data_IF_937569651445
#
_entry.id   IF_937569651445
#
_cell.length_a   1.000
_cell.length_b   1.000
_cell.length_c   1.000
_cell.angle_alpha   90.00
_cell.angle_beta   90.00
_cell.angle_gamma   90.00
#
_symmetry.space_group_name_H-M   'P 1'
#
loop_
_entity.id
_entity.type
_entity.pdbx_description
1 polymer ?
#
# COMPACT_ATOMS: atom_id res chain seq x y z
N UNK A 1 -5.07 0.89 -21.82
CA UNK A 1 -3.72 0.88 -21.19
C UNK A 1 -4.01 -0.63 -20.50
N UNK A 2 -1.79 -1.03 -20.62
CA UNK A 2 -2.00 -2.28 -20.41
C UNK A 2 -1.44 -2.38 -18.69
N UNK A 3 -1.13 -1.66 -17.85
CA UNK A 3 -0.66 -1.52 -16.79
C UNK A 3 -1.64 -1.71 -16.09
N UNK A 4 -1.33 -2.71 -15.17
CA UNK A 4 -2.25 -3.48 -14.54
C UNK A 4 -2.15 -2.66 -12.67
N UNK A 5 -3.28 -2.43 -12.21
CA UNK A 5 -3.92 -1.34 -11.33
C UNK A 5 -3.88 -2.28 -9.87
N UNK A 6 -3.31 -1.44 -8.97
CA UNK A 6 -3.94 -2.34 -7.40
C UNK A 6 -4.09 -1.29 -6.41
N UNK A 7 -5.08 -1.41 -5.62
CA UNK A 7 -5.57 -0.67 -4.76
C UNK A 7 -4.65 -0.46 -3.35
N UNK A 8 -4.08 0.94 -2.95
CA UNK A 8 -3.49 0.63 -1.62
C UNK A 8 -4.14 0.15 -0.55
N UNK A 9 -3.88 -1.40 -0.03
CA UNK A 9 -3.84 -1.77 1.26
C UNK A 9 -3.99 -1.38 2.39
N UNK A 10 -3.38 -0.03 2.65
CA UNK A 10 -3.00 0.57 3.63
C UNK A 10 -4.65 1.45 3.45
N UNK A 11 -4.58 2.47 2.41
CA UNK A 11 -6.04 2.70 2.46
C UNK A 11 -7.09 1.93 2.59
N UNK A 12 -7.29 1.12 2.19
CA UNK A 12 -8.48 0.03 2.26
C UNK A 12 -8.43 -0.12 3.94
N UNK A 13 -7.27 -0.57 4.46
CA UNK A 13 -7.00 -0.50 6.22
C UNK A 13 -7.25 0.74 6.99
N UNK A 14 -7.44 1.91 6.55
CA UNK A 14 -7.46 3.05 7.08
C UNK A 14 -9.25 2.79 6.91
N UNK A 15 -10.06 2.63 5.64
CA UNK A 15 -11.09 2.76 5.45
C UNK A 15 -11.64 2.04 6.16
N UNK A 16 -11.74 0.80 6.31
CA UNK A 16 -11.90 -0.41 7.74
C UNK A 16 -12.62 0.37 8.87
N UNK A 17 -10.77 0.52 9.32
CA UNK A 17 -10.84 1.25 11.01
C UNK A 17 -11.98 2.08 11.10
N UNK A 18 -11.95 3.44 9.82
CA UNK A 18 -12.72 4.67 10.27
C UNK A 18 -14.02 3.83 10.33
N UNK A 19 -14.87 3.72 9.98
CA UNK A 19 -16.29 2.46 9.66
C UNK A 19 -16.48 1.77 10.75
N UNK A 20 -15.38 1.53 11.69
CA UNK A 20 -16.21 0.22 12.47
C UNK A 20 -15.96 0.29 14.17
N UNK A 21 -16.33 -0.44 15.12
CA UNK A 21 -16.34 0.63 16.23
C UNK A 21 -15.06 0.01 17.01
N UNK A 22 -14.34 0.63 17.77
CA UNK A 22 -13.06 1.04 18.24
C UNK A 22 -12.94 -0.57 18.87
N UNK A 23 -14.24 -1.10 19.32
CA UNK A 23 -13.76 -2.24 19.97
C UNK A 23 -13.43 -3.69 18.90
N UNK A 24 -13.96 -3.83 17.80
CA UNK A 24 -13.93 -4.43 16.49
C UNK A 24 -12.60 -3.83 15.77
N UNK A 25 -12.00 -2.78 15.93
CA UNK A 25 -10.62 -2.33 15.48
C UNK A 25 -9.45 -3.25 14.90
N UNK A 26 -9.09 -3.62 16.11
CA UNK A 26 -8.08 -4.31 16.35
C UNK A 26 -8.18 -5.67 15.81
N UNK A 27 -8.93 -6.16 16.01
CA UNK A 27 -9.57 -8.16 15.40
C UNK A 27 -9.80 -7.69 13.92
N UNK A 28 -10.36 -6.60 13.43
CA UNK A 28 -10.77 -6.28 11.99
C UNK A 28 -9.14 -6.15 11.31
N UNK A 29 -8.60 -5.59 11.93
CA UNK A 29 -7.48 -4.92 11.19
C UNK A 29 -6.35 -6.07 11.18
N UNK A 30 -6.31 -7.30 12.05
CA UNK A 30 -5.14 -7.92 12.34
C UNK A 30 -5.65 -9.19 11.37
N UNK A 31 -7.15 -9.48 11.43
CA UNK A 31 -7.90 -10.49 9.98
C UNK A 31 -7.84 -10.01 8.52
N UNK A 32 -7.47 -8.37 8.85
CA UNK A 32 -7.65 -8.13 7.45
C UNK A 32 -5.75 -7.95 6.93
N UNK A 33 -5.03 -8.00 7.78
CA UNK A 33 -3.17 -8.27 7.22
C UNK A 33 -3.39 -9.80 7.48
N UNK A 34 -3.87 -11.11 7.67
CA UNK A 34 -3.98 -12.54 7.07
C UNK A 34 -4.39 -12.43 5.34
N UNK A 35 -5.27 -11.79 5.18
CA UNK A 35 -5.87 -11.50 3.79
C UNK A 35 -4.77 -11.63 3.13
N UNK A 36 -3.50 -10.90 3.19
CA UNK A 36 -2.67 -10.33 2.04
C UNK A 36 -2.05 -10.95 2.56
N UNK A 37 -0.94 -11.87 3.33
CA UNK A 37 0.13 -12.37 3.70
C UNK A 37 -0.33 -13.31 3.55
N UNK A 38 -1.63 -14.20 2.61
CA UNK A 38 -2.10 -15.43 2.46
C UNK A 38 -0.63 -15.87 1.25
N UNK A 39 -0.20 -17.40 1.38
CA UNK A 39 1.02 -17.98 0.05
C UNK A 39 0.19 -17.82 -1.12
N UNK A 40 -0.91 -18.10 -1.41
CA UNK A 40 -1.65 -18.09 -2.44
C UNK A 40 -2.61 -17.78 -2.67
N UNK A 41 -3.15 -17.30 -4.25
CA UNK A 41 -4.42 -16.56 -4.69
C UNK A 41 -5.58 -17.22 -3.95
N UNK A 42 -5.76 -18.96 -4.10
CA UNK A 42 -7.30 -19.30 -3.75
C UNK A 42 -7.37 -18.94 -2.24
N UNK A 43 -6.29 -19.94 -1.41
CA UNK A 43 -6.26 -19.27 0.16
C UNK A 43 -6.76 -17.95 0.25
N UNK A 44 -6.73 -16.73 0.05
CA UNK A 44 -6.64 -15.20 0.25
C UNK A 44 -8.42 -15.36 -0.24
N UNK A 45 -9.10 -15.41 -1.75
CA UNK A 45 -9.92 -15.49 -1.53
C UNK A 45 -10.84 -16.01 -1.26
N UNK A 46 -10.52 -17.62 -0.75
CA UNK A 46 -11.31 -18.11 0.73
C UNK A 46 -11.22 -17.33 2.04
N UNK A 47 -10.08 -16.44 2.24
CA UNK A 47 -10.29 -16.42 3.53
C UNK A 47 -11.02 -14.91 3.77
N UNK A 48 -10.72 -14.17 1.90
CA UNK A 48 -11.27 -12.48 1.88
C UNK A 48 -12.92 -13.16 2.20
N UNK A 49 -13.44 -14.02 1.77
CA UNK A 49 -14.99 -14.58 1.94
C UNK A 49 -14.94 -14.75 2.75
N UNK A 50 -14.19 -15.62 3.59
CA UNK A 50 -14.92 -15.73 4.98
C UNK A 50 -14.55 -14.62 5.89
N UNK A 51 -13.52 -13.50 5.42
CA UNK A 51 -14.07 -12.52 6.64
C UNK A 51 -15.22 -11.56 6.12
N UNK A 52 -15.50 -11.23 4.77
CA UNK A 52 -16.66 -10.69 4.56
C UNK A 52 -18.32 -11.48 5.31
N UNK A 53 -17.80 -12.75 5.28
CA UNK A 53 -19.15 -13.68 5.56
C UNK A 53 -19.35 -13.40 7.59
N UNK A 54 -18.36 -13.11 7.91
CA UNK A 54 -17.87 -12.87 9.37
C UNK A 54 -19.01 -11.98 9.73
N UNK A 55 -17.95 -10.59 9.13
CA UNK A 55 -18.71 -9.05 9.52
C UNK A 55 -19.63 -8.78 8.81
N UNK A 56 -20.04 -8.95 7.69
CA UNK A 56 -21.01 -8.20 6.65
C UNK A 56 -22.59 -8.12 7.95
N UNK A 57 -22.63 -9.16 8.85
CA UNK A 57 -24.12 -9.08 9.60
C UNK A 57 -24.02 -7.93 10.68
N UNK A 58 -22.64 -7.40 10.74
CA UNK A 58 -22.81 -6.25 11.67
C UNK A 58 -21.92 -4.75 10.86
N UNK A 59 -20.86 -5.04 10.13
CA UNK A 59 -20.82 -4.12 9.10
C UNK A 59 -20.98 -4.30 7.81
N UNK A 60 -22.56 -4.01 7.31
CA UNK A 60 -22.92 -4.41 5.72
C UNK A 60 -22.09 -3.72 5.19
N UNK A 61 -22.12 -1.97 5.20
CA UNK A 61 -21.82 -0.72 4.06
C UNK A 61 -20.34 -1.34 3.47
N UNK A 62 -19.75 -1.72 4.70
CA UNK A 62 -17.87 -1.27 4.58
C UNK A 62 -17.87 -3.06 4.18
N UNK A 63 -18.38 -3.65 4.02
CA UNK A 63 -18.20 -5.50 4.03
C UNK A 63 -18.91 -5.18 2.37
N UNK A 64 -19.52 -4.92 1.70
CA UNK A 64 -20.40 -4.52 0.44
C UNK A 64 -18.87 -3.66 -0.08
N UNK A 65 -18.93 -2.56 0.45
CA UNK A 65 -18.04 -1.39 -0.18
C UNK A 65 -16.04 -2.42 -0.33
N UNK A 66 -16.00 -3.53 0.39
CA UNK A 66 -14.64 -4.00 0.37
C UNK A 66 -15.10 -5.29 -0.50
N UNK A 67 -15.87 -5.90 -0.43
CA UNK A 67 -16.51 -7.08 -1.73
C UNK A 67 -16.60 -6.71 -3.18
N UNK A 68 -17.14 -5.29 -3.18
CA UNK A 68 -17.01 -4.42 -4.54
C UNK A 68 -15.63 -3.89 -5.12
N UNK A 69 -14.65 -3.93 -4.24
CA UNK A 69 -13.63 -3.49 -4.25
C UNK A 69 -12.59 -4.18 -5.54
N UNK A 70 -12.32 -4.03 -6.39
CA UNK A 70 -11.46 -4.13 -7.61
C UNK A 70 -10.21 -4.02 -7.59
N UNK A 71 -9.30 -4.79 -7.76
CA UNK A 71 -7.80 -4.49 -7.56
C UNK A 71 -7.41 -4.83 -6.44
N UNK A 72 -7.87 -5.50 -5.51
CA UNK A 72 -7.33 -5.53 -4.47
C UNK A 72 -6.69 -6.42 -4.10
N UNK A 73 -6.41 -7.75 -4.62
CA UNK A 73 -5.39 -9.11 -5.47
C UNK A 73 -4.48 -9.08 -6.13
N UNK A 74 -4.49 -7.79 -7.24
CA UNK A 74 -3.49 -7.95 -8.43
C UNK A 74 -2.14 -8.14 -7.98
N UNK A 75 -1.73 -7.75 -6.65
CA UNK A 75 0.08 -7.94 -6.87
C UNK A 75 0.17 -9.33 -6.45
N UNK A 76 -0.66 -10.36 -6.44
CA UNK A 76 -0.20 -11.66 -6.59
C UNK A 76 -0.25 -12.43 -8.15
N UNK A 77 -0.33 -11.69 -8.90
CA UNK A 77 0.02 -11.63 -10.72
C UNK A 77 1.79 -11.33 -10.41
N UNK A 78 1.94 -11.15 -9.55
CA UNK A 78 3.67 -10.82 -10.00
C UNK A 78 4.63 -11.81 -9.12
N UNK A 79 5.85 -11.65 -8.76
CA UNK A 79 6.65 -13.07 -8.45
C UNK A 79 6.74 -12.88 -6.83
N UNK A 80 6.18 -13.57 -6.10
CA UNK A 80 6.51 -13.70 -4.15
C UNK A 80 6.99 -12.43 -3.87
N UNK A 81 8.47 -12.76 -4.32
CA UNK A 81 9.61 -12.04 -4.02
C UNK A 81 9.26 -10.39 -3.55
N UNK A 82 8.08 -9.65 -4.58
CA UNK A 82 7.75 -8.46 -4.71
C UNK A 82 6.69 -7.98 -3.98
N UNK A 83 6.16 -8.88 -3.32
CA UNK A 83 4.50 -9.15 -2.87
C UNK A 83 4.55 -7.68 -1.91
N UNK A 84 5.55 -8.23 -0.72
CA UNK A 84 6.38 -7.09 0.47
C UNK A 84 6.69 -6.24 0.34
N UNK A 85 6.73 -6.17 -0.97
CA UNK A 85 7.03 -4.71 -1.25
C UNK A 85 5.89 -3.99 -2.00
N UNK A 86 5.25 -4.30 -2.75
CA UNK A 86 3.48 -3.93 -3.58
C UNK A 86 2.68 -3.53 -2.19
N UNK A 87 2.54 -4.38 -1.61
CA UNK A 87 1.95 -4.33 -0.01
C UNK A 87 2.34 -3.16 1.17
N UNK A 88 3.59 -3.13 1.06
CA UNK A 88 4.00 -2.35 2.53
C UNK A 88 3.95 -1.21 1.76
N UNK A 89 3.65 -0.02 2.73
CA UNK A 89 3.96 1.25 2.51
C UNK A 89 4.78 2.14 3.11
N UNK A 90 6.03 1.15 3.47
CA UNK A 90 7.39 1.69 4.41
C UNK A 90 7.94 2.86 3.41
N UNK A 91 8.24 2.84 2.11
CA UNK A 91 8.79 3.65 0.94
C UNK A 91 7.89 4.99 1.34
N UNK A 92 6.96 4.66 0.87
CA UNK A 92 5.81 6.00 0.77
C UNK A 92 5.78 6.78 2.12
N UNK A 93 5.47 6.37 3.57
CA UNK A 93 5.55 6.16 4.88
C UNK A 93 6.73 7.12 5.31
N UNK A 94 7.72 5.86 4.63
CA UNK A 94 9.16 7.05 5.46
C UNK A 94 9.15 8.31 4.90
N UNK A 95 8.78 8.28 3.40
CA UNK A 95 9.15 9.62 2.76
C UNK A 95 8.30 10.94 3.13
N UNK A 96 6.83 10.50 2.90
CA UNK A 96 6.19 11.52 3.64
C UNK A 96 6.63 11.87 4.90
N UNK A 97 7.11 10.87 6.28
CA UNK A 97 7.64 11.35 6.96
C UNK A 97 9.11 12.34 7.45
N UNK A 98 9.81 12.16 6.11
CA UNK A 98 10.90 12.77 5.98
C UNK A 98 10.18 14.18 5.41
N UNK A 99 9.39 14.54 4.28
CA UNK A 99 8.89 15.55 4.02
C UNK A 99 8.15 16.64 5.00
N UNK A 100 7.26 15.83 5.68
CA UNK A 100 7.01 16.73 6.89
C UNK A 100 7.76 17.63 8.12
N UNK A 101 9.06 16.11 8.28
CA UNK A 101 9.75 16.63 9.16
C UNK A 101 10.94 17.80 8.62
N UNK A 102 11.30 18.09 7.46
CA UNK A 102 11.78 19.08 6.98
C UNK A 102 11.01 19.93 6.52
N UNK A 103 9.54 20.15 6.22
CA UNK A 103 8.88 20.90 6.20
C UNK A 103 8.38 21.72 7.60
N UNK A 104 8.50 20.69 8.62
CA UNK A 104 8.14 21.49 10.00
C UNK A 104 9.32 22.61 10.42
N UNK A 105 10.66 22.16 9.68
CA UNK A 105 11.68 23.24 10.12
C UNK A 105 11.42 24.88 9.50
N UNK A 106 10.73 24.95 8.51
CA UNK A 106 10.42 26.06 7.93
C UNK A 106 8.94 26.56 8.53
N UNK A 107 9.51 28.19 9.37
CA UNK A 107 8.42 28.37 9.60
C UNK A 107 6.88 28.96 8.53
N UNK A 108 7.15 29.27 7.52
CA UNK A 108 6.44 30.04 6.48
C UNK A 108 7.75 29.81 5.00
N UNK A 109 6.57 29.77 4.10
CA UNK A 109 7.14 29.53 2.44
C UNK A 109 6.66 30.90 2.00
N UNK A 110 7.21 32.07 1.32
CA UNK A 110 6.76 33.06 1.18
C UNK A 110 6.00 32.78 0.05
N UNK A 111 6.08 32.08 -0.51
CA UNK A 111 5.08 31.55 -2.20
C UNK A 111 5.31 30.31 -2.48
N UNK A 112 4.07 29.88 -3.13
CA UNK A 112 3.91 28.60 -3.63
C UNK A 112 5.65 28.09 -4.56
N UNK A 113 6.19 29.00 -5.01
CA UNK A 113 7.72 28.25 -6.10
C UNK A 113 8.76 28.31 -4.93
N UNK A 114 8.37 28.56 -3.86
CA UNK A 114 9.20 28.45 -2.67
C UNK A 114 9.48 27.25 -2.31
N UNK A 115 8.09 26.62 -2.35
CA UNK A 115 7.66 25.28 -1.58
C UNK A 115 8.18 24.71 -2.76
N UNK A 116 8.17 24.50 -3.69
CA UNK A 116 8.08 24.09 -4.98
C UNK A 116 9.61 23.54 -5.05
N UNK A 117 10.51 24.54 -4.96
CA UNK A 117 12.01 24.88 -5.12
C UNK A 117 12.15 23.70 -4.04
N UNK A 118 12.23 24.12 -2.58
CA UNK A 118 12.74 23.22 -1.59
C UNK A 118 12.29 21.33 -1.38
N UNK A 119 10.71 21.67 -1.88
CA UNK A 119 10.22 19.84 -2.03
C UNK A 119 11.30 19.24 -3.20
N UNK A 120 11.84 20.10 -4.49
CA UNK A 120 12.55 19.56 -5.53
C UNK A 120 13.91 19.38 -5.06
N UNK A 121 14.75 19.81 -4.30
CA UNK A 121 15.94 19.68 -3.46
C UNK A 121 15.51 18.39 -2.82
N UNK A 122 14.85 18.66 -1.70
CA UNK A 122 14.67 16.91 -0.73
C UNK A 122 14.48 16.12 -1.66
N UNK A 123 14.02 15.89 -2.65
CA UNK A 123 13.58 14.80 -3.74
C UNK A 123 14.73 14.08 -4.33
N UNK A 124 15.56 15.41 -5.33
CA UNK A 124 17.05 15.45 -5.36
C UNK A 124 17.75 14.68 -4.27
N UNK A 125 17.77 14.98 -3.42
CA UNK A 125 18.42 14.17 -2.19
C UNK A 125 18.42 13.11 -2.17
N UNK A 126 16.84 13.03 -1.78
CA UNK A 126 16.48 11.27 -1.72
C UNK A 126 16.42 10.40 -2.97
N UNK A 127 16.72 11.06 -4.01
CA UNK A 127 16.85 10.37 -5.30
C UNK A 127 18.18 9.49 -5.45
N UNK A 128 19.24 10.82 -4.90
CA UNK A 128 20.75 10.58 -5.19
C UNK A 128 20.86 9.37 -4.01
N UNK A 129 20.44 9.54 -2.67
CA UNK A 129 20.51 8.83 -2.06
C UNK A 129 20.07 6.80 -2.35
N UNK A 130 18.84 7.25 -3.17
CA UNK A 130 18.27 5.53 -3.19
C UNK A 130 19.01 5.05 -4.96
N UNK A 131 19.01 5.94 -5.67
CA UNK A 131 20.01 5.53 -7.01
C UNK A 131 20.07 4.68 -7.14
N UNK A 132 21.16 4.26 -6.30
CA UNK A 132 22.17 2.74 -6.70
C UNK A 132 21.46 1.40 -5.78
N UNK A 133 20.18 1.91 -5.25
CA UNK A 133 19.51 0.45 -4.49
C UNK A 133 18.32 -0.16 -5.65
N UNK A 134 18.49 -0.94 -5.40
CA UNK A 134 17.17 -2.21 -5.62
C UNK A 134 16.88 -2.53 -4.42
N UNK A 135 15.44 -2.33 -5.08
CA UNK A 135 14.46 -2.58 -3.59
C UNK A 135 13.98 -3.92 -3.13
N UNK A 136 14.00 -4.08 -2.07
CA UNK A 136 13.54 -5.52 -1.43
C UNK A 136 12.56 -6.75 -2.72
N UNK A 137 13.59 -7.72 -3.27
CA UNK A 137 12.44 -8.81 -3.94
C UNK A 137 12.88 -8.21 -5.31
N UNK A 138 12.98 -7.36 -5.93
CA UNK A 138 12.78 -6.86 -7.04
C UNK A 138 14.59 -7.20 -7.92
N UNK A 139 15.08 -6.83 -7.07
CA UNK A 139 16.91 -7.90 -7.80
C UNK A 139 17.01 -9.46 -7.54
N UNK A 140 16.13 -10.44 -7.42
CA UNK A 140 15.79 -11.99 -7.12
C UNK A 140 15.26 -11.73 -8.29
N UNK A 141 14.14 -11.01 -9.04
CA UNK A 141 12.98 -11.38 -9.82
C UNK A 141 13.02 -10.58 -11.43
N UNK A 142 14.41 -9.79 -11.49
CA UNK A 142 14.13 -8.89 -12.97
C UNK A 142 14.32 -9.63 -14.08
N UNK A 143 14.38 -10.71 -14.53
CA UNK A 143 14.33 -11.46 -15.71
C UNK A 143 12.84 -12.01 -15.58
N UNK A 144 12.17 -12.42 -14.76
CA UNK A 144 11.05 -12.85 -14.56
C UNK A 144 10.16 -11.78 -14.77
N UNK A 145 10.01 -10.91 -13.93
CA UNK A 145 9.84 -9.43 -14.73
C UNK A 145 9.91 -8.62 -16.04
N UNK A 146 10.84 -8.85 -16.01
CA UNK A 146 10.98 -8.37 -18.21
C UNK A 146 10.29 -8.79 -18.74
N UNK A 147 9.79 -10.63 -18.71
CA UNK A 147 9.34 -11.75 -19.36
C UNK A 147 7.79 -11.40 -19.38
N UNK A 148 7.01 -10.77 -18.25
CA UNK A 148 5.97 -10.56 -17.83
C UNK A 148 5.21 -8.97 -18.81
N UNK A 149 5.88 -8.17 -19.05
CA UNK A 149 5.94 -7.15 -19.65
C UNK A 149 6.13 -7.36 -21.15
N UNK A 150 6.84 -7.87 -21.62
CA UNK A 150 7.47 -8.21 -23.16
C UNK A 150 6.04 -8.43 -24.07
#
# INVERSE_FOLDING_TARGET
PLAKQQRCLIHISRNLASKVKRADRAVILEQFKTIYRAENLEMVVQILENFIAEWKPKYRKVMESLENTDNLLTFYQFPYQIWHSIYSTNLIESLNKEIKRQTKKKVLFPNEEALERYLVTLFEDYNFKQNQRIHKGFGQCADTLESLFD
#
